data_IF_336861387502
#
_entry.id   IF_336861387502
#
_cell.length_a   1.000
_cell.length_b   1.000
_cell.length_c   1.000
_cell.angle_alpha   90.00
_cell.angle_beta   90.00
_cell.angle_gamma   90.00
#
_symmetry.space_group_name_H-M   'P 1'
#
loop_
_entity.id
_entity.type
_entity.pdbx_description
1 polymer ?
#
# COMPACT_ATOMS: atom_id res chain seq x y z
N UNK A 1 9.46 -62.84 33.20
CA UNK A 1 8.78 -61.57 33.66
C UNK A 1 8.26 -60.94 33.16
N UNK A 2 7.00 -60.85 32.70
CA UNK A 2 6.23 -59.31 32.04
C UNK A 2 7.08 -58.38 31.20
N UNK A 3 7.07 -57.61 30.21
CA UNK A 3 5.79 -56.49 30.13
C UNK A 3 6.22 -55.25 30.49
N UNK A 4 6.49 -54.90 29.66
CA UNK A 4 5.82 -53.16 28.85
C UNK A 4 6.60 -52.51 27.92
N UNK A 5 6.04 -52.77 26.95
CA UNK A 5 6.25 -51.99 25.58
C UNK A 5 5.62 -50.47 25.92
N UNK A 6 6.14 -49.42 26.09
CA UNK A 6 6.23 -48.13 26.11
C UNK A 6 5.67 -47.43 24.79
N UNK A 7 4.93 -47.56 24.05
CA UNK A 7 3.92 -47.01 23.11
C UNK A 7 4.47 -45.09 23.26
N UNK A 8 5.23 -44.98 22.30
CA UNK A 8 5.56 -43.48 22.81
C UNK A 8 4.82 -42.96 21.52
N UNK A 9 3.48 -43.31 21.05
CA UNK A 9 2.75 -42.31 20.09
C UNK A 9 3.31 -40.88 21.09
N UNK A 10 3.77 -40.24 20.32
CA UNK A 10 3.75 -39.32 20.01
C UNK A 10 2.61 -38.70 19.01
N UNK A 11 1.72 -38.29 19.52
CA UNK A 11 0.59 -37.88 18.10
C UNK A 11 1.03 -36.34 18.61
N UNK A 12 1.91 -36.17 17.54
CA UNK A 12 1.92 -34.87 16.94
C UNK A 12 0.73 -34.65 16.31
N UNK A 13 -0.01 -34.26 17.28
CA UNK A 13 -1.60 -33.29 16.68
C UNK A 13 -0.57 -32.11 16.11
N UNK A 14 -0.63 -32.04 15.06
CA UNK A 14 0.15 -30.98 14.09
C UNK A 14 -1.24 -29.77 14.63
N UNK A 15 -0.99 -29.16 16.06
CA UNK A 15 -1.58 -27.91 16.32
C UNK A 15 -0.77 -27.04 15.03
N UNK A 16 -1.98 -26.65 14.35
CA UNK A 16 -1.80 -25.82 13.09
C UNK A 16 -1.97 -24.78 13.94
N UNK A 17 -0.94 -23.80 14.78
CA UNK A 17 -0.95 -22.77 15.52
C UNK A 17 -1.32 -21.55 14.28
N UNK A 18 -2.90 -21.42 13.57
CA UNK A 18 -3.14 -20.78 12.77
C UNK A 18 -2.61 -19.52 13.33
N UNK A 19 -1.47 -18.31 12.70
CA UNK A 19 -1.29 -17.26 13.29
C UNK A 19 -2.25 -16.67 13.61
N UNK A 20 -3.04 -15.53 14.50
CA UNK A 20 -4.06 -15.35 15.29
C UNK A 20 -3.96 -13.92 14.17
N UNK A 21 -5.07 -13.35 13.78
CA UNK A 21 -5.19 -12.30 12.90
C UNK A 21 -4.97 -11.59 14.18
N UNK A 22 -3.49 -10.38 14.01
CA UNK A 22 -3.56 -9.42 14.66
C UNK A 22 -4.41 -8.25 14.25
N UNK A 23 -4.51 -7.26 15.16
CA UNK A 23 -5.55 -6.42 15.14
C UNK A 23 -5.12 -5.36 15.74
N UNK A 24 -5.35 -3.84 14.85
CA UNK A 24 -4.72 -2.75 15.58
C UNK A 24 -4.38 -1.49 14.76
N UNK A 25 -3.97 -0.50 14.76
CA UNK A 25 -2.58 0.23 13.73
C UNK A 25 -1.32 0.19 13.35
N UNK A 26 -1.03 0.19 12.90
CA UNK A 26 0.49 0.13 12.23
C UNK A 26 1.00 1.06 11.75
N UNK A 27 2.15 1.43 12.18
CA UNK A 27 2.72 3.00 11.34
C UNK A 27 4.14 2.45 11.30
N UNK A 28 4.44 2.77 10.19
CA UNK A 28 5.76 2.41 9.18
C UNK A 28 6.28 3.88 9.15
N UNK A 29 7.36 4.10 9.62
CA UNK A 29 8.18 5.18 8.91
C UNK A 29 9.64 5.38 8.11
N UNK A 30 9.26 4.06 7.42
CA UNK A 30 10.54 3.61 6.67
C UNK A 30 11.68 3.30 7.34
N UNK A 31 12.97 4.36 6.66
CA UNK A 31 14.30 4.54 6.78
C UNK A 31 14.12 5.50 8.18
N UNK A 32 13.46 6.38 8.39
CA UNK A 32 13.38 7.84 9.06
C UNK A 32 12.86 6.78 10.71
N UNK A 33 13.27 7.22 11.64
CA UNK A 33 13.00 6.62 13.08
C UNK A 33 12.48 7.74 13.50
N UNK A 34 10.79 7.25 14.11
CA UNK A 34 9.43 7.84 14.50
C UNK A 34 9.65 7.40 16.00
N UNK A 35 8.57 8.43 16.46
CA UNK A 35 8.24 8.53 18.02
C UNK A 35 6.48 8.67 17.53
N UNK A 36 5.70 7.69 17.97
CA UNK A 36 4.15 7.37 17.97
C UNK A 36 3.38 8.25 19.49
N UNK A 37 2.72 8.48 19.05
CA UNK A 37 1.99 9.26 20.01
C UNK A 37 0.22 8.91 20.09
N UNK A 38 -0.81 8.41 20.67
CA UNK A 38 -1.91 8.22 20.60
C UNK A 38 -2.65 8.81 21.52
N UNK A 39 -3.23 9.97 21.29
CA UNK A 39 -4.28 10.52 22.53
C UNK A 39 -3.38 11.46 23.23
N UNK A 40 -1.89 11.21 22.75
CA UNK A 40 -1.32 12.20 23.43
C UNK A 40 -0.27 11.67 24.42
N UNK A 41 -0.51 10.50 24.56
CA UNK A 41 0.52 9.38 25.28
C UNK A 41 1.10 8.91 24.27
N UNK A 42 2.93 8.70 24.99
CA UNK A 42 3.86 7.98 24.14
C UNK A 42 3.65 6.44 23.64
N UNK A 43 3.83 5.65 22.57
CA UNK A 43 3.60 4.46 22.75
C UNK A 43 4.42 3.58 22.46
N UNK A 44 5.39 4.10 22.44
CA UNK A 44 6.78 3.86 21.45
C UNK A 44 8.04 4.46 21.50
N UNK A 45 8.86 3.70 22.48
CA UNK A 45 10.90 4.40 21.83
C UNK A 45 10.87 4.44 20.28
N UNK A 46 11.80 5.56 19.93
CA UNK A 46 12.72 5.31 19.17
C UNK A 46 12.57 4.41 18.48
N UNK A 47 11.80 3.97 17.11
CA UNK A 47 11.45 2.70 16.16
C UNK A 47 11.53 3.13 14.61
N UNK A 48 11.73 2.27 13.77
CA UNK A 48 11.17 2.29 12.15
C UNK A 48 10.14 2.45 12.26
N UNK A 49 9.40 1.01 12.96
CA UNK A 49 7.58 1.15 12.78
C UNK A 49 7.00 0.71 14.03
N UNK A 50 5.89 0.75 14.07
CA UNK A 50 5.22 0.44 15.43
C UNK A 50 3.98 0.21 15.42
N UNK A 51 3.41 -0.63 16.37
CA UNK A 51 1.89 -1.36 16.12
C UNK A 51 1.50 -1.43 17.41
N UNK A 52 0.66 -0.82 17.01
CA UNK A 52 -0.62 -0.48 18.34
C UNK A 52 -1.93 -1.38 18.67
N UNK A 53 -1.45 -2.36 19.24
CA UNK A 53 -2.32 -3.37 19.43
C UNK A 53 -3.62 -3.71 20.35
N UNK A 54 -4.43 -4.58 20.47
CA UNK A 54 -5.43 -4.05 21.75
C UNK A 54 -6.04 -2.93 21.57
N UNK A 55 -6.79 -2.29 20.85
CA UNK A 55 -7.80 -1.36 20.42
C UNK A 55 -9.11 -1.62 20.22
N UNK A 56 -9.64 -0.86 20.81
CA UNK A 56 -11.36 -0.95 20.55
C UNK A 56 -11.99 -0.41 19.62
N UNK A 57 -12.81 -0.71 18.50
CA UNK A 57 -13.42 0.21 17.87
C UNK A 57 -13.54 1.48 17.57
N UNK A 58 -13.04 2.32 17.06
CA UNK A 58 -12.84 3.92 17.71
C UNK A 58 -12.37 5.05 17.15
N UNK A 59 -12.55 6.22 17.35
CA UNK A 59 -11.26 7.24 17.00
C UNK A 59 -9.91 7.08 17.54
N UNK A 60 -9.09 7.66 17.07
CA UNK A 60 -8.21 8.13 17.82
C UNK A 60 -7.12 9.05 17.25
N UNK A 61 -6.25 10.14 17.66
CA UNK A 61 -5.85 11.14 17.66
C UNK A 61 -4.09 10.40 17.65
N UNK A 62 -3.90 10.09 16.13
CA UNK A 62 -2.25 9.42 15.91
C UNK A 62 -1.30 10.20 15.80
N UNK A 63 -0.47 10.98 16.69
CA UNK A 63 0.45 11.90 16.26
C UNK A 63 1.92 10.83 15.94
N UNK A 64 3.11 11.70 14.79
CA UNK A 64 4.24 10.98 14.33
C UNK A 64 4.72 11.92 14.61
N UNK A 65 6.26 11.82 15.14
CA UNK A 65 6.94 12.89 15.21
C UNK A 65 8.46 12.05 14.77
N UNK A 66 9.65 12.83 13.86
CA UNK A 66 10.99 11.87 13.66
C UNK A 66 11.57 12.27 14.80
N UNK A 67 12.33 11.27 14.82
CA UNK A 67 13.27 11.15 16.29
C UNK A 67 14.75 10.76 15.90
N UNK A 68 15.74 10.64 16.53
CA UNK A 68 16.88 9.98 16.55
C UNK A 68 17.03 8.15 17.29
N UNK A 69 17.74 7.59 17.08
CA UNK A 69 18.33 6.46 17.90
C UNK A 69 18.82 7.17 19.39
N UNK A 70 18.35 6.91 20.48
CA UNK A 70 18.85 7.50 21.27
C UNK A 70 20.18 6.58 22.66
N UNK A 71 20.77 6.83 23.21
CA UNK A 71 21.63 5.76 23.87
C UNK A 71 20.76 5.57 25.10
N UNK A 72 21.06 4.89 26.03
CA UNK A 72 20.25 4.15 27.10
C UNK A 72 20.61 5.65 27.98
N UNK A 73 19.58 5.83 28.69
CA UNK A 73 19.47 6.93 29.58
C UNK A 73 19.38 8.28 29.33
N UNK A 74 19.48 8.38 27.91
CA UNK A 74 19.53 9.45 27.09
C UNK A 74 18.41 9.92 26.97
N UNK A 75 17.49 11.25 27.21
CA UNK A 75 16.46 11.74 26.97
C UNK A 75 16.07 11.78 25.65
N UNK A 76 14.80 11.22 25.31
CA UNK A 76 14.09 10.99 23.56
C UNK A 76 13.96 12.46 23.00
N UNK A 77 14.64 12.79 21.89
CA UNK A 77 14.39 13.93 20.92
C UNK A 77 13.33 13.69 20.28
N UNK A 78 12.70 14.85 20.61
CA UNK A 78 11.37 14.73 19.77
C UNK A 78 11.86 15.87 18.45
N UNK A 79 11.55 15.08 17.11
CA UNK A 79 11.84 16.19 15.99
C UNK A 79 10.77 16.93 15.38
N UNK A 80 10.62 17.05 13.96
CA UNK A 80 9.75 17.26 13.46
C UNK A 80 8.23 16.79 13.07
N UNK A 81 6.85 17.00 13.20
CA UNK A 81 6.30 16.45 13.41
C UNK A 81 5.86 15.99 11.64
N UNK A 82 5.67 14.50 11.45
CA UNK A 82 5.39 13.75 10.59
C UNK A 82 4.19 13.85 9.97
N UNK A 83 3.36 13.38 11.43
CA UNK A 83 1.87 12.90 10.66
C UNK A 83 1.08 13.54 12.21
N UNK A 84 -0.20 13.71 11.60
CA UNK A 84 -1.18 13.82 12.71
C UNK A 84 -2.84 14.23 12.20
N UNK A 85 -3.62 12.91 12.44
CA UNK A 85 -4.70 12.65 12.18
C UNK A 85 -5.84 12.20 13.64
N UNK A 86 -7.33 12.04 12.80
CA UNK A 86 -8.18 11.43 14.05
C UNK A 86 -8.49 10.11 13.37
N UNK A 87 -7.47 9.43 13.57
CA UNK A 87 -7.56 7.74 13.11
C UNK A 87 -9.03 6.96 13.24
N UNK A 88 -10.12 6.65 12.36
CA UNK A 88 -10.74 5.82 12.69
C UNK A 88 -10.18 4.34 12.71
N UNK A 89 -10.36 3.63 13.72
CA UNK A 89 -10.23 1.69 14.01
C UNK A 89 -11.25 1.23 14.02
N UNK A 90 -11.94 0.13 12.87
CA UNK A 90 -13.19 -0.94 12.66
C UNK A 90 -12.72 -1.91 13.69
N UNK A 91 -11.81 -1.78 14.29
CA UNK A 91 -11.98 -3.12 15.51
C UNK A 91 -10.92 -4.60 14.56
N UNK A 92 -11.21 -4.00 12.98
CA UNK A 92 -10.76 -5.45 12.13
C UNK A 92 -9.72 -5.01 11.43
N UNK A 93 -8.48 -6.54 11.42
CA UNK A 93 -7.38 -6.39 10.58
C UNK A 93 -6.35 -5.18 11.26
N UNK A 94 -5.68 -4.79 10.37
CA UNK A 94 -4.25 -3.61 10.82
C UNK A 94 -4.72 -2.77 9.77
N UNK A 95 -4.71 -1.32 9.82
CA UNK A 95 -5.09 -0.12 9.87
C UNK A 95 -3.59 0.26 9.60
N UNK A 96 -2.88 0.19 8.52
CA UNK A 96 -1.58 1.16 8.13
C UNK A 96 -1.68 2.44 8.33
N UNK A 97 -0.55 2.85 8.00
CA UNK A 97 -0.10 4.94 8.28
C UNK A 97 1.87 4.60 7.76
N UNK A 98 1.88 5.01 6.57
CA UNK A 98 3.03 5.53 6.24
C UNK A 98 3.43 6.92 6.29
N UNK A 99 4.54 7.22 6.97
CA UNK A 99 5.19 8.61 7.78
C UNK A 99 6.51 8.56 7.13
N UNK A 100 7.36 7.71 6.39
CA UNK A 100 8.13 7.85 5.70
C UNK A 100 8.70 9.05 4.52
N UNK A 101 7.60 10.01 4.62
CA UNK A 101 7.62 11.06 3.72
C UNK A 101 7.81 10.98 2.10
N UNK A 102 7.17 10.04 1.98
CA UNK A 102 6.80 9.23 0.71
C UNK A 102 5.30 9.42 0.16
N UNK A 103 3.93 10.20 0.92
CA UNK A 103 2.65 10.28 0.70
C UNK A 103 2.41 11.18 1.38
N UNK A 104 2.61 12.85 0.80
CA UNK A 104 2.42 13.84 1.41
C UNK A 104 0.99 14.27 2.10
N UNK A 105 0.53 14.77 3.47
CA UNK A 105 -0.20 15.95 3.65
C UNK A 105 0.31 16.57 4.82
N UNK A 106 0.73 17.52 4.28
CA UNK A 106 0.93 18.94 5.01
C UNK A 106 -0.83 18.97 5.34
N UNK A 107 -1.42 19.81 6.59
CA UNK A 107 -2.21 20.68 6.41
C UNK A 107 -1.69 21.83 6.11
N UNK A 108 -2.39 22.85 5.04
CA UNK A 108 -1.99 23.53 4.38
C UNK A 108 -2.02 24.89 5.58
N UNK A 109 -0.49 25.22 5.68
CA UNK A 109 -0.25 26.84 6.40
C UNK A 109 -0.81 27.70 5.14
N UNK A 110 -1.49 28.70 5.91
CA UNK A 110 -1.82 30.37 4.81
C UNK A 110 -0.55 30.67 4.67
N UNK A 111 -0.20 31.28 3.90
CA UNK A 111 1.02 31.57 2.22
C UNK A 111 1.79 32.55 3.75
N UNK A 112 3.05 32.58 4.06
CA UNK A 112 3.82 33.27 4.39
C UNK A 112 5.06 33.77 3.54
N UNK A 113 4.66 35.13 3.13
CA UNK A 113 5.63 35.85 1.99
C UNK A 113 7.31 35.75 2.28
N UNK A 114 8.11 35.58 2.13
CA UNK A 114 9.04 35.65 2.27
C UNK A 114 10.60 34.71 0.76
N UNK A 115 10.60 35.31 0.12
CA UNK A 115 12.17 35.14 -1.01
C UNK A 115 12.85 33.97 -1.04
N UNK A 116 13.37 33.82 -2.11
CA UNK A 116 14.66 33.00 -2.15
C UNK A 116 14.49 31.85 -3.38
N UNK A 117 15.18 33.09 -4.95
CA UNK A 117 15.65 32.93 -6.11
C UNK A 117 15.27 30.82 -6.64
N UNK A 118 15.16 31.32 -7.78
CA UNK A 118 15.79 30.37 -8.77
C UNK A 118 16.79 30.32 -9.28
N UNK A 119 17.92 28.66 -9.62
CA UNK A 119 17.68 28.27 -10.02
C UNK A 119 18.86 26.94 -10.25
N UNK A 120 19.26 26.18 -11.09
CA UNK A 120 18.77 24.72 -11.71
C UNK A 120 20.20 23.72 -11.61
N UNK A 121 19.54 22.58 -10.93
CA UNK A 121 20.84 21.50 -10.62
C UNK A 121 19.90 20.20 -11.73
N UNK A 122 20.27 19.80 -12.66
CA UNK A 122 20.42 18.67 -13.24
C UNK A 122 20.98 17.49 -12.38
N UNK A 123 20.23 16.41 -11.73
CA UNK A 123 20.70 15.27 -11.65
C UNK A 123 19.63 13.82 -11.68
N UNK A 124 20.33 13.45 -13.04
CA UNK A 124 20.43 12.09 -13.10
C UNK A 124 19.00 11.05 -12.62
N UNK A 125 18.24 10.59 -13.74
CA UNK A 125 17.08 9.64 -13.31
C UNK A 125 17.88 8.53 -13.08
N UNK A 126 17.95 7.35 -12.11
CA UNK A 126 18.10 6.35 -11.98
C UNK A 126 16.74 5.45 -11.12
N UNK A 127 16.07 4.70 -11.41
CA UNK A 127 14.61 4.11 -11.14
C UNK A 127 14.87 3.62 -9.80
N UNK A 128 14.37 3.61 -8.95
CA UNK A 128 13.49 3.91 -7.79
C UNK A 128 12.82 3.03 -7.58
N UNK A 129 12.58 1.85 -7.20
CA UNK A 129 11.56 0.92 -7.74
C UNK A 129 9.98 1.55 -6.87
N UNK A 130 9.17 1.50 -7.92
CA UNK A 130 7.64 1.29 -7.78
C UNK A 130 6.68 1.87 -7.02
N UNK A 131 6.80 1.98 -5.56
CA UNK A 131 5.64 2.47 -4.75
C UNK A 131 5.41 3.80 -4.48
N UNK A 132 5.85 4.87 -4.98
CA UNK A 132 6.14 6.36 -4.69
C UNK A 132 5.52 6.33 -5.59
N UNK A 133 5.01 5.96 -6.80
CA UNK A 133 4.09 5.94 -7.80
C UNK A 133 3.02 5.76 -8.16
N UNK A 134 2.80 4.84 -6.81
CA UNK A 134 1.18 4.07 -6.92
C UNK A 134 0.04 5.12 -6.50
N UNK A 135 -0.80 5.22 -7.63
CA UNK A 135 -1.89 6.10 -7.43
C UNK A 135 -2.56 5.92 -6.42
N UNK A 136 -2.77 6.47 -5.10
CA UNK A 136 -3.42 6.67 -3.68
C UNK A 136 -5.31 6.33 -3.80
N UNK A 137 -5.53 5.56 -2.87
CA UNK A 137 -6.82 5.34 -3.16
C UNK A 137 -7.97 6.55 -3.48
N UNK A 138 -7.91 7.71 -2.25
CA UNK A 138 -8.59 8.75 -2.76
C UNK A 138 -9.00 9.28 -4.21
N UNK A 139 -7.35 9.34 -4.44
CA UNK A 139 -7.50 9.85 -6.04
C UNK A 139 -7.53 8.60 -7.11
N UNK A 140 -7.37 7.73 -6.72
CA UNK A 140 -7.89 6.31 -7.52
C UNK A 140 -9.26 6.49 -7.65
N UNK A 141 -10.13 6.72 -6.72
CA UNK A 141 -11.97 6.28 -6.91
C UNK A 141 -12.15 7.86 -7.58
N UNK A 142 -11.53 8.84 -7.08
CA UNK A 142 -12.22 10.05 -7.75
C UNK A 142 -11.71 9.61 -9.66
N UNK A 143 -10.34 9.19 -9.91
CA UNK A 143 -10.14 8.86 -11.53
C UNK A 143 -11.07 7.41 -12.41
N UNK A 144 -11.58 6.88 -11.07
CA UNK A 144 -12.54 5.98 -11.40
C UNK A 144 -14.03 5.92 -11.95
N UNK A 145 -13.83 6.90 -11.08
CA UNK A 145 -15.34 7.92 -11.38
C UNK A 145 -15.64 8.46 -12.68
N UNK A 146 -14.45 9.52 -13.04
CA UNK A 146 -14.10 9.88 -13.88
C UNK A 146 -14.46 9.11 -15.41
N UNK A 147 -13.94 7.89 -15.35
CA UNK A 147 -13.47 6.92 -16.00
C UNK A 147 -14.70 6.26 -16.27
N UNK A 148 -15.83 6.07 -15.50
CA UNK A 148 -17.17 5.89 -15.15
C UNK A 148 -17.92 6.31 -15.69
N UNK A 149 -18.01 7.92 -15.90
CA UNK A 149 -19.09 8.66 -16.66
C UNK A 149 -18.76 8.94 -17.71
N UNK A 150 -17.31 8.82 -18.19
CA UNK A 150 -17.24 8.31 -19.80
C UNK A 150 -17.47 6.91 -20.43
N UNK A 151 -18.83 8.04 -21.70
CA UNK A 151 -19.28 6.97 -22.31
C UNK A 151 -18.60 6.25 -23.34
N UNK A 152 -17.70 6.75 -23.68
CA UNK A 152 -16.90 6.68 -25.29
C UNK A 152 -15.46 5.72 -24.77
N UNK A 153 -15.32 4.51 -24.99
CA UNK A 153 -14.09 4.29 -24.82
C UNK A 153 -12.83 4.52 -25.40
N UNK A 154 -12.81 5.06 -26.08
CA UNK A 154 -11.77 5.88 -27.25
C UNK A 154 -11.36 6.87 -25.71
N UNK A 155 -11.82 7.38 -25.20
CA UNK A 155 -11.53 8.51 -24.24
C UNK A 155 -11.35 8.06 -23.11
N UNK A 156 -11.87 6.52 -22.83
CA UNK A 156 -11.94 6.29 -21.36
C UNK A 156 -10.43 5.77 -21.38
N UNK A 157 -9.69 5.05 -22.62
CA UNK A 157 -7.97 5.01 -22.96
C UNK A 157 -7.43 5.97 -23.10
N UNK A 158 -7.72 7.09 -23.29
CA UNK A 158 -6.70 8.76 -23.52
C UNK A 158 -7.38 9.03 -21.92
N UNK A 159 -7.89 9.12 -20.84
CA UNK A 159 -7.66 9.31 -19.77
C UNK A 159 -7.07 8.14 -18.51
N UNK A 160 -6.78 6.91 -18.86
CA UNK A 160 -5.57 5.84 -18.26
C UNK A 160 -4.92 5.84 -19.02
N UNK A 161 -4.29 6.26 -20.36
CA UNK A 161 -2.94 6.37 -20.88
C UNK A 161 -2.41 7.69 -20.32
N UNK A 162 -3.09 8.68 -20.32
CA UNK A 162 -2.78 9.68 -18.94
C UNK A 162 -2.54 9.84 -17.62
N UNK A 163 -3.49 8.93 -17.25
CA UNK A 163 -2.53 8.67 -15.79
C UNK A 163 -1.55 7.60 -15.77
N UNK A 164 -2.01 6.66 -17.07
CA UNK A 164 -0.06 5.66 -16.60
C UNK A 164 1.07 6.20 -16.74
N UNK A 165 1.27 8.02 -17.64
CA UNK A 165 2.13 8.14 -17.81
C UNK A 165 2.84 8.69 -16.42
N UNK A 166 2.09 9.32 -15.14
CA UNK A 166 2.01 9.89 -13.64
C UNK A 166 2.57 9.03 -13.14
N UNK A 167 1.59 7.71 -12.56
CA UNK A 167 1.83 6.77 -11.77
C UNK A 167 1.58 5.49 -12.12
N UNK A 168 1.99 4.14 -11.40
CA UNK A 168 1.75 3.29 -11.28
C UNK A 168 0.28 2.79 -10.31
N UNK A 169 -0.06 1.18 -10.58
CA UNK A 169 -1.32 0.75 -9.92
C UNK A 169 -1.15 -0.27 -9.50
N UNK A 170 -2.07 -0.46 -8.22
CA UNK A 170 -2.23 -2.19 -8.25
C UNK A 170 -3.27 -2.91 -9.11
N UNK A 171 -2.71 -4.49 -8.98
CA UNK A 171 -3.86 -5.16 -9.55
C UNK A 171 -5.65 -4.88 -8.88
N UNK A 172 -5.37 -4.86 -7.84
CA UNK A 172 -6.79 -4.21 -7.32
C UNK A 172 -7.18 -2.81 -8.05
N UNK A 173 -6.45 -1.79 -8.16
CA UNK A 173 -7.02 -0.99 -8.75
C UNK A 173 -7.10 -1.27 -10.30
N UNK A 174 -6.51 -1.96 -11.16
CA UNK A 174 -6.56 -2.57 -12.64
C UNK A 174 -7.79 -3.94 -12.69
N UNK A 175 -8.45 -4.67 -11.64
CA UNK A 175 -9.31 -5.37 -11.50
C UNK A 175 -10.59 -4.70 -11.45
N UNK A 176 -10.80 -3.10 -10.49
CA UNK A 176 -11.90 -2.51 -10.40
C UNK A 176 -11.59 -1.70 -12.03
N UNK A 177 -11.33 -1.19 -12.75
CA UNK A 177 -11.03 -0.67 -13.78
C UNK A 177 -11.50 -1.38 -15.24
N UNK A 178 -11.00 -2.66 -15.07
CA UNK A 178 -11.65 -3.86 -15.76
C UNK A 178 -13.23 -3.76 -15.95
N UNK A 179 -13.49 -4.10 -14.85
CA UNK A 179 -15.23 -4.20 -14.50
C UNK A 179 -15.67 -3.17 -15.28
N UNK A 180 -15.28 -1.96 -15.72
CA UNK A 180 -16.17 -0.89 -16.84
C UNK A 180 -16.40 -1.74 -18.12
N UNK A 181 -15.91 -2.65 -17.88
CA UNK A 181 -15.90 -3.17 -19.60
C UNK A 181 -16.75 -4.53 -19.36
N UNK A 182 -17.69 -4.86 -20.43
CA UNK A 182 -18.29 -6.29 -20.78
C UNK A 182 -17.72 -7.13 -21.39
N UNK A 183 -16.89 -6.45 -22.47
CA UNK A 183 -16.53 -7.67 -23.26
C UNK A 183 -14.98 -8.20 -22.81
N UNK A 184 -14.45 -9.46 -23.04
CA UNK A 184 -13.14 -9.76 -22.73
C UNK A 184 -11.97 -9.29 -23.30
N UNK A 185 -12.51 -9.00 -25.20
CA UNK A 185 -11.34 -8.68 -25.73
C UNK A 185 -11.15 -7.07 -25.06
N UNK A 186 -12.27 -5.92 -24.63
CA UNK A 186 -11.37 -4.48 -24.34
C UNK A 186 -11.03 -4.51 -22.91
N UNK A 187 -11.37 -5.81 -21.75
CA UNK A 187 -10.54 -6.24 -20.64
C UNK A 187 -9.17 -6.32 -21.04
N UNK A 188 -8.53 -7.54 -21.24
CA UNK A 188 -7.44 -7.64 -21.88
C UNK A 188 -6.77 -6.49 -22.77
N UNK A 189 -7.15 -5.63 -23.81
CA UNK A 189 -6.63 -4.44 -23.95
C UNK A 189 -6.43 -3.43 -22.79
N UNK A 190 -7.11 -3.00 -21.71
CA UNK A 190 -6.75 -2.72 -20.82
C UNK A 190 -6.23 -3.22 -19.79
N UNK A 191 -5.80 -4.07 -19.83
CA UNK A 191 -5.13 -5.47 -18.67
C UNK A 191 -3.43 -5.05 -19.23
N UNK A 192 -3.45 -5.04 -20.73
CA UNK A 192 -1.84 -5.09 -21.34
C UNK A 192 -1.45 -3.53 -21.13
N UNK A 193 -2.45 -2.48 -21.42
CA UNK A 193 -1.52 -0.91 -21.18
C UNK A 193 -1.41 -1.01 -19.78
N UNK A 194 -1.98 -1.93 -18.95
CA UNK A 194 -1.75 -1.08 -17.39
C UNK A 194 -0.63 -2.21 -16.77
N UNK A 195 -0.02 -3.26 -16.94
CA UNK A 195 0.04 -4.70 -16.93
C UNK A 195 2.01 -3.90 -16.11
N UNK A 196 2.59 -3.17 -17.77
CA UNK A 196 4.15 -2.68 -17.35
C UNK A 196 4.08 -1.92 -16.35
N UNK A 197 2.71 -1.30 -15.58
CA UNK A 197 3.01 -0.16 -14.79
C UNK A 197 2.42 -0.66 -13.17
N UNK A 198 2.11 -2.18 -13.16
CA UNK A 198 1.67 -2.46 -11.87
C UNK A 198 3.14 -3.32 -11.29
N UNK A 199 2.45 -2.72 -9.64
CA UNK A 199 3.31 -2.84 -8.44
C UNK A 199 3.60 -4.52 -8.07
N UNK A 200 2.23 -4.74 -8.14
CA UNK A 200 2.17 -6.15 -7.38
C UNK A 200 1.56 -7.28 -8.34
N UNK A 201 2.65 -7.17 -9.39
CA UNK A 201 2.39 -8.62 -10.57
C UNK A 201 2.11 -9.81 -9.89
N UNK A 202 2.05 -10.56 -9.10
CA UNK A 202 2.21 -11.41 -8.36
C UNK A 202 0.45 -11.50 -8.26
N UNK A 203 -0.42 -10.73 -7.91
CA UNK A 203 -1.33 -10.62 -7.72
C UNK A 203 -2.17 -10.42 -8.68
N UNK A 204 -1.89 -10.38 -9.96
CA UNK A 204 -2.24 -10.29 -11.61
C UNK A 204 -3.15 -11.10 -11.93
N UNK A 205 -2.70 -11.99 -11.28
CA UNK A 205 -3.47 -13.43 -11.68
C UNK A 205 -5.13 -13.25 -11.10
N UNK A 206 -5.15 -12.40 -10.11
CA UNK A 206 -6.71 -11.89 -9.76
C UNK A 206 -7.39 -11.33 -11.14
N UNK A 207 -6.55 -10.31 -11.77
CA UNK A 207 -6.96 -9.57 -12.49
C UNK A 207 -7.40 -10.44 -14.07
N UNK A 208 -6.77 -11.37 -14.64
CA UNK A 208 -6.76 -12.42 -16.00
C UNK A 208 -7.93 -13.27 -14.76
N UNK A 209 -8.30 -13.73 -14.03
CA UNK A 209 -9.23 -14.91 -13.54
C UNK A 209 -10.36 -14.07 -13.87
N UNK A 210 -10.84 -12.29 -14.40
CA UNK A 210 -12.11 -11.40 -14.59
C UNK A 210 -12.41 -11.97 -15.53
N UNK A 211 -11.26 -12.30 -16.55
CA UNK A 211 -11.82 -12.68 -17.90
C UNK A 211 -13.62 -14.11 -18.15
N UNK A 212 -13.89 -14.19 -19.25
CA UNK A 212 -15.30 -14.84 -19.03
C UNK A 212 -14.72 -16.48 -19.72
N UNK A 213 -13.82 -15.95 -20.68
CA UNK A 213 -13.07 -17.15 -21.98
C UNK A 213 -12.05 -17.63 -21.35
N UNK A 214 -12.09 -19.35 -21.48
CA UNK A 214 -10.89 -19.80 -21.08
C UNK A 214 -9.65 -19.36 -21.90
N UNK A 215 -9.68 -18.87 -23.42
CA UNK A 215 -8.66 -18.52 -24.41
C UNK A 215 -8.22 -17.10 -24.12
N UNK A 216 -9.29 -16.50 -23.45
CA UNK A 216 -9.00 -14.51 -22.97
C UNK A 216 -7.84 -14.73 -21.91
N UNK A 217 -7.97 -15.79 -21.22
CA UNK A 217 -7.13 -16.36 -20.02
C UNK A 217 -5.81 -16.79 -19.88
N UNK A 218 -5.65 -17.51 -21.11
CA UNK A 218 -4.14 -18.61 -21.66
C UNK A 218 -3.82 -17.36 -22.31
N UNK A 219 -4.45 -16.51 -23.20
CA UNK A 219 -4.11 -15.22 -24.19
C UNK A 219 -3.11 -14.31 -22.84
N UNK A 220 -4.18 -13.98 -22.01
CA UNK A 220 -3.65 -12.80 -21.13
C UNK A 220 -1.89 -13.56 -20.31
N UNK A 221 -1.86 -14.71 -19.95
CA UNK A 221 -0.98 -15.46 -19.14
C UNK A 221 -0.05 -15.42 -20.21
N UNK A 222 0.01 -15.92 -21.34
CA UNK A 222 1.14 -16.43 -22.06
C UNK A 222 1.46 -14.64 -22.39
N UNK A 223 0.82 -13.47 -22.79
CA UNK A 223 1.28 -12.12 -22.70
C UNK A 223 2.63 -11.97 -21.19
N UNK A 224 1.80 -12.06 -19.93
CA UNK A 224 2.34 -12.18 -18.85
C UNK A 224 3.56 -12.78 -18.72
N UNK A 225 3.51 -13.90 -19.11
CA UNK A 225 4.98 -14.91 -19.17
C UNK A 225 6.09 -13.75 -20.21
N UNK A 226 5.45 -13.87 -21.74
CA UNK A 226 6.60 -13.37 -22.28
C UNK A 226 7.07 -11.72 -21.90
N UNK A 227 6.43 -10.84 -21.63
CA UNK A 227 6.99 -9.82 -20.88
C UNK A 227 7.70 -10.19 -19.85
N UNK A 228 7.40 -10.71 -18.96
CA UNK A 228 8.73 -11.16 -17.80
C UNK A 228 9.72 -11.97 -18.50
N UNK A 229 9.91 -12.32 -19.55
CA UNK A 229 11.41 -12.52 -20.39
C UNK A 229 12.23 -11.08 -20.97
N UNK A 230 11.28 -9.92 -21.00
CA UNK A 230 11.93 -9.11 -21.37
C UNK A 230 13.06 -8.01 -20.40
#
# INVERSE_FOLDING_TARGET
MRKIIISFCILFAALSLKAQSVKGIRIDGGNTPILVYLGGNQICLPTTTCFIANLNPGHYTVEVFATRFTRPGERVWKGEKLYKDYVYFDGRGVKEIWVDGRDNMHPERPDRPGQGEHRPGQGEHRPGYGYNRVMNDQLFQTFYNEMKKEPFKDDRIKLLNAALAGSDFTSAQCLQLTKLYTFDDDRMEIMKMMYPRIVDKEAFLLVINTLTFSSSKEKMKDFVIEYGRR
#
